data_IF_856163638421
#
_entry.id   IF_856163638421
#
_cell.length_a   1.000
_cell.length_b   1.000
_cell.length_c   1.000
_cell.angle_alpha   90.00
_cell.angle_beta   90.00
_cell.angle_gamma   90.00
#
_symmetry.space_group_name_H-M   'P 1'
#
loop_
_entity.id
_entity.type
_entity.pdbx_description
1 polymer ?
#
# COMPACT_ATOMS: atom_id res chain seq x y z
N UNK A 1 -0.41 -1.51 -14.37
CA UNK A 1 0.61 -1.81 -13.48
C UNK A 1 -0.46 -3.19 -13.00
N UNK A 2 -0.52 -4.41 -13.62
CA UNK A 2 -1.13 -5.43 -12.87
C UNK A 2 -0.92 -5.99 -11.36
N UNK A 3 0.26 -6.03 -10.80
CA UNK A 3 0.86 -5.96 -9.69
C UNK A 3 0.02 -5.55 -8.49
N UNK A 4 -0.13 -4.22 -8.90
CA UNK A 4 -0.91 -3.58 -7.58
C UNK A 4 -1.99 -3.82 -7.69
N UNK A 5 -2.79 -4.30 -8.85
CA UNK A 5 -4.60 -4.15 -8.44
C UNK A 5 -4.60 -5.98 -8.00
N UNK A 6 -3.82 -6.95 -7.93
CA UNK A 6 -3.55 -8.12 -7.34
C UNK A 6 -3.86 -7.74 -6.32
N UNK A 7 -2.78 -7.07 -5.65
CA UNK A 7 -2.60 -6.98 -3.84
C UNK A 7 -3.79 -5.99 -3.22
N UNK A 8 -4.46 -5.41 -3.89
CA UNK A 8 -5.09 -4.67 -3.25
C UNK A 8 -6.60 -5.46 -3.71
N UNK A 9 -6.97 -6.06 -4.75
CA UNK A 9 -7.92 -7.28 -4.54
C UNK A 9 -7.82 -8.41 -3.73
N UNK A 10 -6.74 -9.16 -3.40
CA UNK A 10 -6.07 -9.81 -2.03
C UNK A 10 -6.55 -9.39 -0.97
N UNK A 11 -6.13 -8.02 -0.09
CA UNK A 11 -6.13 -7.33 0.73
C UNK A 11 -7.51 -6.78 1.27
N UNK A 12 -8.44 -6.77 0.09
CA UNK A 12 -9.82 -6.24 -0.19
C UNK A 12 -10.95 -7.85 0.04
N UNK A 13 -10.31 -8.56 -0.58
CA UNK A 13 -11.10 -9.70 -0.14
C UNK A 13 -10.81 -10.33 1.45
N UNK A 14 -9.73 -9.94 1.77
CA UNK A 14 -9.43 -10.36 3.06
C UNK A 14 -10.43 -10.25 4.33
N UNK A 15 -11.14 -10.70 5.24
CA UNK A 15 -11.86 -10.26 5.96
C UNK A 15 -11.73 -9.98 7.53
N UNK A 16 -10.22 -10.74 7.72
CA UNK A 16 -9.40 -10.24 8.89
C UNK A 16 -8.51 -8.63 9.34
N UNK A 17 -8.72 -8.17 7.98
CA UNK A 17 -7.78 -6.90 7.96
C UNK A 17 -9.68 -5.88 8.02
N UNK A 18 -9.75 -5.16 9.38
CA UNK A 18 -10.56 -3.91 9.10
C UNK A 18 -10.14 -3.07 8.06
N UNK A 19 -11.83 -2.04 7.68
CA UNK A 19 -11.34 -1.42 6.09
C UNK A 19 -10.71 -0.62 6.79
N UNK A 20 -10.38 0.21 7.85
CA UNK A 20 -9.46 0.95 7.93
C UNK A 20 -8.27 0.80 7.91
N UNK A 21 -8.08 -0.64 8.05
CA UNK A 21 -6.54 -0.61 8.31
C UNK A 21 -5.99 -1.16 6.34
N UNK A 22 -6.99 -1.77 5.39
CA UNK A 22 -6.79 -2.20 4.30
C UNK A 22 -6.17 -1.36 3.34
N UNK A 23 -5.96 -0.06 3.58
CA UNK A 23 -5.18 0.62 2.56
C UNK A 23 -3.89 0.71 3.20
N UNK A 24 -3.74 0.79 4.61
CA UNK A 24 -2.55 0.60 5.57
C UNK A 24 -1.68 -0.93 4.56
N UNK A 25 -2.42 -1.95 5.01
CA UNK A 25 -2.20 -3.28 4.39
C UNK A 25 -1.55 -3.69 2.96
N UNK A 26 -2.32 -2.94 1.70
CA UNK A 26 -2.27 -3.01 0.83
C UNK A 26 -0.44 -2.20 0.13
N UNK A 27 -0.74 -0.99 1.51
CA UNK A 27 0.61 -0.11 0.72
C UNK A 27 2.05 -1.20 1.64
N UNK A 28 1.79 -2.11 2.41
CA UNK A 28 2.89 -2.68 3.27
C UNK A 28 2.86 -3.89 1.98
N UNK A 29 2.13 -4.67 1.61
CA UNK A 29 2.52 -5.73 1.01
C UNK A 29 3.23 -4.98 -0.01
N UNK A 30 2.69 -4.01 -1.31
CA UNK A 30 3.18 -3.57 -2.52
C UNK A 30 5.22 -2.72 -1.92
N UNK A 31 5.19 -2.54 -0.73
CA UNK A 31 6.54 -2.24 -0.52
C UNK A 31 7.52 -3.63 0.06
N UNK A 32 6.39 -4.34 0.40
CA UNK A 32 7.16 -5.78 0.90
C UNK A 32 7.69 -6.86 -0.48
N UNK A 33 6.94 -6.07 -1.81
CA UNK A 33 7.11 -6.92 -3.20
C UNK A 33 7.94 -5.62 -4.21
N UNK A 34 8.40 -4.73 -3.48
CA UNK A 34 9.48 -4.08 -4.35
C UNK A 34 8.61 -3.06 -5.17
N UNK A 35 7.22 -2.94 -5.06
CA UNK A 35 6.79 -1.82 -6.33
C UNK A 35 7.29 -0.63 -6.04
N UNK A 36 7.17 0.02 -4.80
CA UNK A 36 7.64 1.25 -4.78
C UNK A 36 9.18 1.64 -5.33
N UNK A 37 10.10 1.00 -5.89
CA UNK A 37 11.44 1.14 -6.27
C UNK A 37 11.27 1.14 -7.70
N UNK A 38 10.12 1.05 -7.93
CA UNK A 38 9.74 1.85 -9.37
C UNK A 38 9.72 2.98 -9.59
N UNK A 39 10.09 3.75 -10.27
CA UNK A 39 9.83 5.61 -10.57
C UNK A 39 8.40 5.30 -10.58
N UNK A 40 7.50 6.47 -10.25
CA UNK A 40 6.21 7.21 -10.05
C UNK A 40 5.15 5.56 -9.41
N UNK A 41 5.90 4.75 -8.77
CA UNK A 41 4.80 3.72 -8.31
C UNK A 41 4.19 4.14 -6.97
N UNK A 42 4.14 5.36 -6.63
CA UNK A 42 3.63 5.86 -5.26
C UNK A 42 2.68 6.60 -6.12
N UNK A 43 2.66 7.54 -6.95
CA UNK A 43 1.65 8.28 -7.94
C UNK A 43 0.58 7.27 -8.43
N UNK A 44 0.81 5.86 -9.12
CA UNK A 44 -0.04 4.92 -9.50
C UNK A 44 -0.56 4.24 -8.13
N UNK A 45 -0.02 3.73 -7.07
CA UNK A 45 -1.04 3.38 -6.14
C UNK A 45 -1.77 4.36 -5.16
N UNK A 46 -1.15 5.29 -5.15
CA UNK A 46 -2.14 6.73 -4.59
C UNK A 46 -3.29 6.96 -5.14
N UNK A 47 -3.49 6.65 -6.83
CA UNK A 47 -4.18 6.90 -7.34
C UNK A 47 -4.89 5.87 -7.39
N UNK A 48 -5.05 4.46 -7.28
CA UNK A 48 -5.60 3.00 -7.45
C UNK A 48 -6.49 3.29 -6.14
N UNK A 49 -5.59 3.30 -5.27
CA UNK A 49 -6.54 3.21 -3.77
C UNK A 49 -6.75 4.53 -3.45
N UNK A 50 -7.25 5.77 -4.32
CA UNK A 50 -7.90 6.96 -3.70
C UNK A 50 -7.37 7.97 -2.56
N UNK A 51 -6.13 7.46 -2.05
CA UNK A 51 -5.55 8.42 -1.10
C UNK A 51 -4.52 9.36 -1.88
N UNK A 52 -3.85 9.87 -0.61
CA UNK A 52 -2.75 10.97 -1.20
C UNK A 52 -1.65 10.64 -1.45
N UNK A 53 -0.59 10.87 -1.95
CA UNK A 53 1.06 10.14 -2.21
C UNK A 53 1.53 10.76 -0.55
N UNK A 54 1.02 11.92 0.43
CA UNK A 54 1.27 12.05 1.35
C UNK A 54 1.08 11.01 2.27
N UNK A 55 -0.47 10.24 2.42
CA UNK A 55 -0.87 9.18 2.92
C UNK A 55 0.07 8.14 2.80
N UNK A 56 0.35 7.97 1.43
CA UNK A 56 1.50 6.15 1.35
C UNK A 56 2.52 6.55 2.11
N UNK A 57 3.66 8.04 1.99
CA UNK A 57 4.49 8.30 2.61
C UNK A 57 4.04 8.09 3.96
N UNK A 58 3.57 8.72 4.61
CA UNK A 58 2.86 8.40 6.03
C UNK A 58 2.83 6.98 6.35
N UNK A 59 2.46 6.17 5.44
CA UNK A 59 2.07 4.37 5.81
C UNK A 59 3.84 4.20 5.67
N UNK A 60 3.87 3.77 4.86
CA UNK A 60 6.00 3.55 4.90
C UNK A 60 6.55 4.24 5.94
N UNK A 61 6.45 4.93 6.10
CA UNK A 61 7.38 5.69 7.63
C UNK A 61 6.65 4.93 8.90
N UNK A 62 5.38 4.73 9.11
CA UNK A 62 5.36 4.50 10.54
C UNK A 62 5.29 2.83 10.69
N UNK A 63 5.99 2.38 9.33
CA UNK A 63 6.35 0.88 9.50
C UNK A 63 7.72 1.14 10.10
N UNK A 64 8.79 2.17 9.31
CA UNK A 64 10.18 1.57 9.67
C UNK A 64 9.91 2.06 10.92
N UNK A 65 9.13 3.00 11.60
CA UNK A 65 9.42 3.31 13.02
C UNK A 65 8.70 2.03 14.01
N UNK A 66 8.31 1.31 13.35
CA UNK A 66 7.56 -0.44 14.75
C UNK A 66 8.71 -1.18 14.27
N UNK A 67 9.63 -1.03 13.31
CA UNK A 67 11.39 -2.48 13.13
C UNK A 67 11.86 -1.74 14.10
N UNK A 68 12.19 -1.04 14.80
CA UNK A 68 12.90 -0.69 16.17
C UNK A 68 12.66 -0.81 17.74
#
# INVERSE_FOLDING_TARGET
>A
MEAADKVIASVQKDVMITRKFKNKEVVNQLYNNGIFELKDAVKIVAARLGITRYAIYKYLRERKSHQA
#
